data_IF_227171410779
#
_entry.id   IF_227171410779
#
_cell.length_a   1.000
_cell.length_b   1.000
_cell.length_c   1.000
_cell.angle_alpha   90.00
_cell.angle_beta   90.00
_cell.angle_gamma   90.00
#
_symmetry.space_group_name_H-M   'P 1'
#
loop_
_entity.id
_entity.type
_entity.pdbx_description
1 polymer ?
#
# COMPACT_ATOMS: atom_id res chain seq x y z
N UNK A 1 -9.88 -18.29 -0.30
CA UNK A 1 -10.42 -18.34 1.25
C UNK A 1 -10.30 -19.50 1.93
N UNK A 2 -11.14 -20.50 0.91
CA UNK A 2 -11.29 -21.68 2.31
C UNK A 2 -9.50 -22.35 2.29
N UNK A 3 -8.86 -22.56 1.45
CA UNK A 3 -7.74 -23.28 1.24
C UNK A 3 -6.95 -22.62 2.07
N UNK A 4 -7.12 -20.60 1.90
CA UNK A 4 -5.79 -20.26 3.51
C UNK A 4 -6.09 -20.79 4.65
N UNK A 5 -8.29 -20.88 5.40
CA UNK A 5 -8.28 -20.78 6.19
C UNK A 5 -7.52 -22.60 6.36
N UNK A 6 -7.54 -23.43 6.04
CA UNK A 6 -7.24 -24.96 6.15
C UNK A 6 -6.06 -24.73 6.60
N UNK A 7 -5.11 -23.80 6.22
CA UNK A 7 -3.51 -24.02 5.53
C UNK A 7 -3.11 -23.36 7.13
N UNK A 8 -3.67 -22.02 7.11
CA UNK A 8 -3.50 -21.06 7.57
C UNK A 8 -1.73 -20.55 7.22
N UNK A 9 -2.29 -20.11 5.87
CA UNK A 9 -1.23 -19.58 4.63
C UNK A 9 -1.42 -19.47 3.69
N UNK A 10 -1.32 -18.35 2.73
CA UNK A 10 -1.64 -18.16 1.25
C UNK A 10 -1.16 -19.42 0.84
N UNK A 11 -1.41 -20.43 -0.11
CA UNK A 11 -1.44 -22.16 -0.52
C UNK A 11 -0.22 -21.61 -1.95
N UNK A 12 0.09 -19.73 -2.51
CA UNK A 12 0.19 -19.54 -4.15
C UNK A 12 1.60 -18.57 -3.68
N UNK A 13 1.58 -18.31 -2.64
CA UNK A 13 2.75 -16.70 -2.27
C UNK A 13 3.20 -16.58 -0.98
N UNK A 14 4.09 -16.84 -0.53
CA UNK A 14 4.96 -16.72 0.98
C UNK A 14 3.90 -17.98 1.85
N UNK A 15 4.17 -19.38 1.56
CA UNK A 15 3.78 -20.53 1.80
C UNK A 15 4.66 -20.86 3.54
N UNK A 16 5.92 -19.79 3.65
CA UNK A 16 6.32 -20.20 5.27
C UNK A 16 5.81 -18.86 6.11
N UNK A 17 4.93 -18.20 5.27
CA UNK A 17 4.02 -17.42 6.83
C UNK A 17 3.17 -17.75 7.10
N UNK A 18 2.66 -17.58 8.48
CA UNK A 18 1.65 -18.57 9.23
C UNK A 18 0.51 -17.31 9.88
N UNK A 19 -0.65 -17.76 9.47
CA UNK A 19 -1.52 -16.75 10.42
C UNK A 19 -2.45 -17.14 11.27
N UNK A 20 -2.48 -16.29 12.34
CA UNK A 20 -3.69 -17.45 12.90
C UNK A 20 -5.20 -17.33 12.56
N UNK A 21 -5.77 -18.25 12.02
CA UNK A 21 -6.92 -18.15 11.10
C UNK A 21 -8.09 -17.56 12.17
N UNK A 22 -8.07 -18.07 13.69
CA UNK A 22 -9.55 -17.59 14.21
C UNK A 22 -9.32 -15.77 14.44
N UNK A 23 -8.22 -15.09 14.52
CA UNK A 23 -8.16 -13.56 14.50
C UNK A 23 -8.52 -12.90 12.98
N UNK A 24 -8.60 -14.23 11.89
CA UNK A 24 -8.88 -13.33 10.05
C UNK A 24 -10.40 -13.59 10.05
N UNK A 25 -11.29 -12.58 9.68
CA UNK A 25 -12.39 -12.87 9.26
C UNK A 25 -12.59 -12.49 7.78
N UNK A 26 -12.34 -13.42 7.03
CA UNK A 26 -12.45 -13.87 5.09
C UNK A 26 -14.12 -13.63 4.54
N UNK A 27 -13.79 -12.56 3.83
CA UNK A 27 -15.10 -12.37 3.03
C UNK A 27 -14.88 -11.82 1.42
N UNK A 28 -15.66 -12.67 0.62
CA UNK A 28 -15.46 -12.23 -0.59
C UNK A 28 -16.58 -11.34 -1.07
N UNK A 29 -17.28 -10.63 -0.03
CA UNK A 29 -17.95 -9.53 -0.70
C UNK A 29 -17.29 -8.08 0.43
N UNK A 30 -17.38 -7.03 -0.76
CA UNK A 30 -16.08 -5.73 0.16
C UNK A 30 -17.60 -5.23 0.60
N UNK A 31 -18.90 -5.24 0.56
CA UNK A 31 -20.11 -4.58 1.21
C UNK A 31 -19.73 -5.38 3.22
N UNK A 32 -19.80 -6.26 2.88
CA UNK A 32 -19.46 -7.03 4.47
C UNK A 32 -18.32 -6.42 5.36
N UNK A 33 -17.17 -6.01 4.60
CA UNK A 33 -15.80 -5.80 5.14
C UNK A 33 -15.96 -3.91 5.51
N UNK A 34 -16.62 -3.35 4.49
CA UNK A 34 -16.99 -1.48 4.66
C UNK A 34 -17.95 -1.76 6.22
N UNK A 35 -18.81 -2.30 6.27
CA UNK A 35 -19.94 -2.15 6.87
C UNK A 35 -19.45 -2.44 8.64
N UNK A 36 -18.41 -3.27 8.39
CA UNK A 36 -17.97 -3.89 9.71
C UNK A 36 -17.05 -3.08 10.00
N UNK A 37 -16.23 -2.54 9.12
CA UNK A 37 -14.78 -1.72 9.85
C UNK A 37 -14.70 -0.63 9.43
N UNK A 38 -13.96 0.30 10.50
CA UNK A 38 -13.62 2.14 10.24
C UNK A 38 -12.74 2.13 8.93
N UNK A 39 -11.56 1.38 9.46
CA UNK A 39 -10.36 1.52 8.69
C UNK A 39 -10.35 0.32 7.67
N UNK A 40 -9.80 0.89 6.51
CA UNK A 40 -9.67 0.05 4.92
C UNK A 40 -8.51 0.13 4.14
N UNK A 41 -7.81 -0.57 4.25
CA UNK A 41 -6.83 -1.18 3.34
C UNK A 41 -6.16 -1.71 2.28
N UNK A 42 -6.43 -0.43 1.24
CA UNK A 42 -6.86 -1.26 -0.02
C UNK A 42 -5.15 -1.81 -0.96
N UNK A 43 -5.24 -2.75 -1.21
CA UNK A 43 -4.39 -3.54 -1.78
C UNK A 43 -4.32 -4.08 -3.10
N UNK A 44 -5.02 -3.91 -3.40
CA UNK A 44 -5.71 -4.39 -4.77
C UNK A 44 -4.81 -3.65 -6.12
N UNK A 45 -4.39 -4.16 -7.04
CA UNK A 45 -3.74 -3.53 -8.01
C UNK A 45 -4.14 -2.25 -8.78
N UNK A 46 -4.16 -1.37 -8.94
CA UNK A 46 -4.58 -0.40 -9.84
C UNK A 46 -5.08 -0.58 -10.93
N UNK A 47 -5.01 -1.26 -12.00
CA UNK A 47 -5.73 -1.87 -13.02
C UNK A 47 -7.58 -2.27 -12.48
N UNK A 48 -7.11 -2.74 -11.35
CA UNK A 48 -8.60 -3.42 -10.94
C UNK A 48 -9.17 -2.69 -10.03
N UNK A 49 -8.77 -1.94 -9.38
CA UNK A 49 -9.53 -1.06 -8.26
C UNK A 49 -10.79 -0.50 -8.69
N UNK A 50 -10.95 0.13 -9.74
CA UNK A 50 -12.00 0.67 -10.10
C UNK A 50 -13.04 -0.41 -10.63
N UNK A 51 -12.60 -1.61 -10.62
CA UNK A 51 -13.82 -3.34 -10.93
C UNK A 51 -13.98 -3.47 -9.56
N UNK A 52 -13.29 -3.40 -8.98
CA UNK A 52 -13.28 -4.04 -7.01
C UNK A 52 -14.34 -2.79 -6.51
N UNK A 53 -14.25 -1.40 -6.55
CA UNK A 53 -15.12 -0.26 -5.95
C UNK A 53 -16.74 -0.41 -6.88
N UNK A 54 -16.56 -0.76 -8.21
CA UNK A 54 -17.73 -0.84 -8.61
C UNK A 54 -18.54 -1.75 -7.79
N UNK A 55 -18.59 -2.91 -6.92
CA UNK A 55 -19.16 -3.41 -6.32
C UNK A 55 -19.94 -2.84 -5.24
N UNK A 56 -19.01 -1.78 -4.22
CA UNK A 56 -19.42 -1.05 -3.24
C UNK A 56 -20.85 -0.42 -3.55
N UNK A 57 -21.68 -1.07 -2.64
CA UNK A 57 -23.44 -0.29 -2.35
C UNK A 57 -23.23 0.60 -1.10
N UNK A 58 -22.29 0.67 0.22
CA UNK A 58 -22.30 0.94 1.15
C UNK A 58 -20.88 2.75 0.64
N UNK A 59 -21.27 3.62 1.24
CA UNK A 59 -20.21 4.62 1.48
C UNK A 59 -19.18 4.46 2.43
N UNK A 60 -18.04 4.97 1.65
CA UNK A 60 -16.70 4.80 2.50
C UNK A 60 -15.92 6.31 2.81
N UNK A 61 -17.29 7.65 2.27
CA UNK A 61 -16.67 8.98 2.70
C UNK A 61 -16.17 9.15 4.17
N UNK A 62 -16.71 8.39 5.13
CA UNK A 62 -16.52 8.71 6.72
C UNK A 62 -15.11 7.36 7.31
N UNK A 63 -15.05 6.42 6.56
CA UNK A 63 -14.01 5.78 6.57
C UNK A 63 -12.34 6.32 6.57
N UNK A 64 -11.87 5.24 7.71
CA UNK A 64 -10.64 5.80 7.30
C UNK A 64 -9.81 4.88 6.08
N UNK A 65 -9.50 5.45 4.78
CA UNK A 65 -8.90 5.07 3.90
C UNK A 65 -7.74 4.86 4.26
N UNK A 66 -7.26 3.61 3.50
CA UNK A 66 -5.65 3.88 2.98
C UNK A 66 -5.33 2.94 2.28
N UNK A 67 -4.19 3.37 0.99
CA UNK A 67 -3.83 3.01 0.25
C UNK A 67 -2.57 2.48 0.51
N UNK A 68 -2.01 1.27 -0.36
CA UNK A 68 -1.01 0.30 -0.59
C UNK A 68 -0.92 -0.22 -1.80
N UNK A 69 -1.49 0.71 -2.70
CA UNK A 69 -1.69 0.93 -4.12
C UNK A 69 -0.59 1.59 -4.96
N UNK A 70 0.30 0.59 -5.53
CA UNK A 70 1.29 0.89 -6.20
C UNK A 70 0.71 1.26 -7.94
N UNK A 71 0.76 2.92 -8.33
CA UNK A 71 0.73 2.93 -9.90
C UNK A 71 -0.75 4.30 -9.64
N UNK A 72 -1.20 4.41 -10.81
CA UNK A 72 -2.32 5.37 -11.01
C UNK A 72 -3.17 4.50 -11.33
N UNK A 73 -4.70 5.09 -11.16
CA UNK A 73 -5.92 4.44 -11.58
C UNK A 73 -6.27 4.90 -13.02
N UNK A 74 -5.86 3.88 -14.16
CA UNK A 74 -6.06 3.39 -15.69
C UNK A 74 -7.42 4.31 -16.04
N UNK A 75 -7.35 5.09 -16.74
CA UNK A 75 -8.70 6.32 -17.26
C UNK A 75 -8.50 7.79 -16.82
N UNK A 76 -8.78 7.83 -15.58
CA UNK A 76 -8.89 8.76 -14.76
C UNK A 76 -7.45 9.34 -14.90
N UNK A 77 -6.00 8.82 -14.68
CA UNK A 77 -4.83 9.19 -14.32
C UNK A 77 -4.36 10.01 -13.19
N UNK A 78 -4.90 9.49 -12.37
CA UNK A 78 -4.91 10.00 -10.33
C UNK A 78 -4.56 8.77 -9.77
N UNK A 79 -3.69 9.28 -8.96
CA UNK A 79 -2.93 8.52 -7.96
C UNK A 79 -4.49 8.11 -6.55
N UNK A 80 -4.54 6.54 -6.02
CA UNK A 80 -5.06 6.20 -5.52
C UNK A 80 -5.79 6.90 -4.32
N UNK A 81 -5.26 8.10 -3.96
CA UNK A 81 -6.14 8.83 -3.13
C UNK A 81 -6.70 10.39 -3.48
N UNK A 82 -6.23 10.86 -4.54
CA UNK A 82 -7.14 11.82 -5.36
C UNK A 82 -8.45 11.41 -5.79
N UNK A 83 -8.00 9.74 -6.43
CA UNK A 83 -9.12 8.71 -6.82
C UNK A 83 -10.31 8.78 -5.42
N UNK A 84 -9.77 8.48 -4.70
CA UNK A 84 -11.16 8.06 -3.58
C UNK A 84 -11.70 9.72 -3.01
N UNK A 85 -10.57 10.81 -2.88
CA UNK A 85 -11.14 12.23 -2.89
C UNK A 85 -12.74 12.47 -3.75
N UNK A 86 -11.44 12.20 -5.16
CA UNK A 86 -12.95 12.84 -6.04
C UNK A 86 -13.87 12.31 -6.84
N UNK A 87 -14.12 10.81 -6.30
CA UNK A 87 -15.12 10.01 -6.94
C UNK A 87 -15.66 9.22 -6.03
N UNK A 88 -15.35 9.22 -4.26
CA UNK A 88 -15.80 8.58 -3.23
C UNK A 88 -15.79 9.64 -2.45
N UNK A 89 -16.21 10.96 -2.87
CA UNK A 89 -15.90 12.23 -1.51
C UNK A 89 -15.11 11.84 0.15
N UNK A 90 -14.23 11.03 -0.06
CA UNK A 90 -13.35 10.87 0.84
C UNK A 90 -12.52 11.95 1.53
N UNK A 91 -12.29 12.70 2.68
CA UNK A 91 -11.95 13.87 2.91
C UNK A 91 -10.16 13.23 2.83
N UNK A 92 -9.43 14.38 2.73
CA UNK A 92 -7.74 13.85 2.80
C UNK A 92 -7.48 13.54 4.19
N UNK A 93 -8.32 14.19 5.11
CA UNK A 93 -8.17 13.80 6.45
C UNK A 93 -8.24 12.55 7.06
N UNK A 94 -9.35 11.69 6.06
CA UNK A 94 -9.65 10.24 6.24
C UNK A 94 -8.60 9.14 5.24
N UNK A 95 -8.04 10.28 4.15
CA UNK A 95 -7.00 9.48 3.19
C UNK A 95 -5.59 8.84 3.89
N UNK A 96 -5.18 7.87 3.86
CA UNK A 96 -3.94 7.70 4.25
C UNK A 96 -3.13 6.78 2.62
N UNK A 97 -1.74 7.12 2.82
CA UNK A 97 -0.75 6.36 1.78
C UNK A 97 -0.36 5.57 2.70
N UNK A 98 0.08 4.14 2.29
CA UNK A 98 1.59 3.63 2.90
C UNK A 98 2.63 3.22 1.96
N UNK A 99 3.63 3.83 1.88
CA UNK A 99 4.99 4.15 1.28
C UNK A 99 6.16 3.14 1.68
N UNK A 100 7.22 2.99 0.72
CA UNK A 100 8.48 2.83 1.56
C UNK A 100 8.95 0.92 0.84
N UNK A 101 10.32 0.95 1.32
CA UNK A 101 11.11 0.08 0.38
C UNK A 101 10.73 -0.97 2.37
N UNK A 102 9.56 -1.94 0.99
CA UNK A 102 9.20 -3.16 2.40
C UNK A 102 8.62 -4.37 1.07
N UNK A 103 9.74 -5.06 0.74
CA UNK A 103 9.56 -6.39 -0.42
C UNK A 103 9.07 -7.52 0.66
N UNK A 104 7.88 -7.95 0.48
CA UNK A 104 7.16 -9.18 1.41
C UNK A 104 8.09 -10.07 1.35
N UNK A 105 8.89 -10.51 0.16
CA UNK A 105 9.84 -11.50 0.79
C UNK A 105 10.63 -11.75 2.23
N UNK A 106 10.94 -10.02 1.78
CA UNK A 106 12.25 -9.61 3.16
C UNK A 106 11.80 -9.42 4.23
N UNK A 107 10.34 -8.50 4.59
CA UNK A 107 9.63 -9.05 5.47
C UNK A 107 8.93 -10.65 6.16
N UNK A 108 8.48 -11.25 5.16
CA UNK A 108 8.31 -12.77 5.80
C UNK A 108 9.91 -13.16 6.42
N UNK A 109 10.85 -13.16 5.76
CA UNK A 109 11.99 -13.25 6.55
C UNK A 109 12.79 -12.39 7.87
N UNK A 110 11.86 -11.50 8.47
CA UNK A 110 11.72 -10.49 9.66
C UNK A 110 13.15 -9.68 9.37
N UNK A 111 13.30 -9.35 8.07
CA UNK A 111 14.40 -8.53 7.63
C UNK A 111 13.87 -6.65 7.97
N UNK A 112 14.90 -5.98 7.98
CA UNK A 112 14.72 -4.65 8.27
C UNK A 112 13.97 -3.82 7.33
N UNK A 113 12.67 -3.40 7.37
CA UNK A 113 11.57 -2.76 6.81
C UNK A 113 11.47 -1.22 7.27
N UNK A 114 11.32 -0.51 6.00
CA UNK A 114 11.03 1.09 6.28
C UNK A 114 9.72 1.38 5.93
N UNK A 115 8.66 1.72 6.50
CA UNK A 115 7.16 2.16 5.93
C UNK A 115 7.10 3.55 6.58
N UNK A 116 6.74 4.10 5.27
CA UNK A 116 6.03 6.04 5.24
C UNK A 116 4.17 5.68 5.44
N UNK A 117 3.80 6.22 6.76
CA UNK A 117 2.43 6.21 6.39
C UNK A 117 2.10 8.30 6.48
N UNK A 118 1.49 8.21 4.95
CA UNK A 118 1.08 9.73 5.05
C UNK A 118 -0.57 9.82 5.18
N UNK A 119 -0.62 11.02 5.67
CA UNK A 119 -1.70 11.54 6.18
C UNK A 119 -2.20 13.28 6.63
N UNK A 120 -3.01 14.09 6.09
CA UNK A 120 -2.80 15.07 6.29
C UNK A 120 -3.61 15.03 8.12
N UNK A 121 -4.15 13.71 8.51
CA UNK A 121 -4.60 13.85 10.04
C UNK A 121 -3.45 13.30 9.90
N UNK A 122 -2.37 14.05 11.27
CA UNK A 122 -1.21 13.36 11.61
C UNK A 122 -1.42 12.27 13.10
N UNK A 123 -2.36 12.43 13.66
CA UNK A 123 -3.19 11.47 14.78
C UNK A 123 -3.43 10.19 14.49
N UNK A 124 -3.78 10.03 13.32
CA UNK A 124 -4.42 8.88 12.45
C UNK A 124 -3.35 8.36 11.72
N UNK A 125 -2.10 9.15 11.16
CA UNK A 125 -1.08 8.64 10.71
C UNK A 125 -0.28 7.48 11.62
N UNK A 126 -0.13 8.90 12.78
CA UNK A 126 0.68 7.97 13.88
C UNK A 126 0.20 6.93 14.62
N UNK A 127 -1.22 6.63 14.65
CA UNK A 127 -2.28 5.56 15.50
C UNK A 127 -2.10 4.10 14.38
N UNK A 128 -1.90 4.51 13.25
CA UNK A 128 -2.18 3.21 11.87
C UNK A 128 -0.77 2.73 12.06
N UNK A 129 0.69 3.84 11.89
CA UNK A 129 2.18 3.28 12.25
C UNK A 129 2.23 3.00 13.26
N UNK A 130 1.95 2.72 14.14
CA UNK A 130 2.17 2.27 15.76
C UNK A 130 1.31 0.96 15.58
N UNK A 131 0.41 0.49 14.70
CA UNK A 131 0.27 -0.82 14.67
C UNK A 131 1.03 -1.53 13.48
N UNK A 132 1.77 -1.03 13.01
CA UNK A 132 2.57 -1.29 11.95
C UNK A 132 3.66 -1.67 12.42
N UNK A 133 4.60 -1.30 13.26
CA UNK A 133 5.59 -1.24 13.68
C UNK A 133 6.27 -2.82 14.95
N UNK A 134 7.30 -2.68 14.33
CA UNK A 134 7.58 -4.39 14.63
C UNK A 134 9.32 -4.08 15.11
N UNK A 135 9.76 -5.08 15.78
CA UNK A 135 11.30 -5.61 15.89
C UNK A 135 12.12 -5.50 14.57
N UNK A 136 11.30 -5.58 13.31
CA UNK A 136 11.68 -5.32 11.97
C UNK A 136 11.33 -4.60 10.95
N UNK A 137 9.85 -4.02 11.50
CA UNK A 137 9.50 -2.88 10.59
C UNK A 137 9.58 -1.57 11.19
N UNK A 138 9.88 -0.76 10.92
CA UNK A 138 10.17 0.80 11.24
C UNK A 138 9.58 1.88 10.59
N UNK A 139 8.17 2.50 10.96
CA UNK A 139 7.47 3.37 10.52
C UNK A 139 8.01 4.72 10.80
N UNK A 140 7.59 5.45 9.87
CA UNK A 140 7.49 7.16 9.91
C UNK A 140 6.27 7.58 9.45
N UNK A 141 6.06 8.80 9.67
CA UNK A 141 4.80 9.56 9.43
C UNK A 141 4.91 10.65 8.29
N UNK A 142 4.10 10.69 7.63
CA UNK A 142 4.04 12.02 6.88
C UNK A 142 2.83 12.80 6.69
N UNK A 143 3.15 14.35 5.74
CA UNK A 143 1.73 15.06 5.65
C UNK A 143 1.42 14.91 4.36
N UNK A 144 2.49 14.28 3.42
CA UNK A 144 2.58 14.90 1.93
C UNK A 144 2.06 13.00 1.38
N UNK A 145 0.49 13.15 1.47
CA UNK A 145 0.15 11.70 0.56
C UNK A 145 0.69 12.10 -0.58
N UNK A 146 0.28 12.68 -1.55
CA UNK A 146 0.40 12.45 -3.00
C UNK A 146 2.11 12.55 -3.03
N UNK A 147 2.92 13.41 -2.80
CA UNK A 147 4.01 12.57 -2.97
C UNK A 147 4.40 11.46 -2.59
N UNK A 148 4.17 10.92 -1.51
CA UNK A 148 4.49 9.35 -1.54
C UNK A 148 3.78 8.75 -2.30
N UNK A 149 2.62 8.72 -2.63
CA UNK A 149 2.01 7.89 -3.81
C UNK A 149 2.85 8.24 -5.26
N UNK A 150 3.14 9.05 -5.73
CA UNK A 150 4.12 9.67 -6.84
C UNK A 150 5.27 8.76 -6.95
N UNK A 151 6.03 9.15 -5.30
CA UNK A 151 7.35 7.99 -5.14
C UNK A 151 7.08 6.94 -5.81
N UNK A 152 5.97 6.17 -5.36
CA UNK A 152 5.86 5.18 -5.27
C UNK A 152 5.67 4.56 -6.35
N UNK A 153 4.81 5.46 -7.20
CA UNK A 153 4.37 5.08 -8.90
C UNK A 153 6.15 5.53 -9.90
N UNK A 154 7.07 6.45 -9.25
CA UNK A 154 8.34 7.10 -9.95
C UNK A 154 9.44 5.54 -9.64
N UNK A 155 9.13 5.28 -8.90
CA UNK A 155 10.24 4.01 -8.15
C UNK A 155 10.58 3.36 -9.54
N UNK A 156 9.84 2.89 -10.45
CA UNK A 156 10.43 2.05 -11.58
C UNK A 156 10.90 2.61 -12.33
N UNK A 157 10.86 4.15 -12.91
CA UNK A 157 10.96 5.04 -13.85
C UNK A 157 12.52 4.75 -13.66
N UNK A 158 12.85 5.34 -12.42
CA UNK A 158 13.99 5.17 -11.36
C UNK A 158 14.90 3.99 -11.84
N UNK A 159 14.30 2.68 -11.22
CA UNK A 159 14.44 1.52 -11.58
C UNK A 159 14.85 0.98 -13.07
N UNK A 160 14.63 1.48 -14.27
CA UNK A 160 14.82 1.45 -15.45
C UNK A 160 16.01 2.44 -15.86
N UNK A 161 15.89 3.33 -15.45
CA UNK A 161 16.76 4.60 -15.46
C UNK A 161 18.27 3.67 -14.93
N UNK A 162 18.34 3.35 -13.84
CA UNK A 162 19.43 2.35 -13.09
C UNK A 162 19.87 1.01 -13.76
N UNK A 163 18.93 0.81 -14.30
CA UNK A 163 19.09 -0.34 -15.36
C UNK A 163 19.97 -0.16 -16.66
N UNK A 164 19.34 0.67 -17.36
CA UNK A 164 20.06 1.27 -18.62
C UNK A 164 21.42 1.38 -18.29
N UNK A 165 21.80 2.41 -17.10
CA UNK A 165 23.08 2.87 -16.64
C UNK A 165 24.11 1.65 -16.32
N UNK A 166 23.30 0.85 -15.81
CA UNK A 166 24.16 -0.65 -15.60
C UNK A 166 24.54 -1.32 -16.51
N UNK A 167 23.77 -1.60 -17.47
CA UNK A 167 23.69 -2.09 -18.77
C UNK A 167 24.96 -1.59 -19.97
N UNK A 168 24.70 -0.20 -19.54
CA UNK A 168 25.63 0.62 -20.47
C UNK A 168 27.35 1.15 -19.71
N UNK A 169 27.57 0.34 -18.63
CA UNK A 169 28.73 0.21 -17.76
C UNK A 169 28.94 1.10 -17.05
N UNK A 170 27.73 2.59 -16.83
CA UNK A 170 27.91 3.49 -16.01
C UNK A 170 28.30 2.82 -14.72
N UNK A 171 29.81 3.50 -14.08
CA UNK A 171 30.02 3.01 -12.72
C UNK A 171 29.10 3.16 -11.80
N UNK A 172 29.24 2.59 -10.18
CA UNK A 172 28.24 2.88 -9.16
C UNK A 172 28.39 4.79 -8.80
N UNK A 173 29.52 5.28 -9.24
CA UNK A 173 29.09 6.57 -8.79
C UNK A 173 28.23 7.66 -9.83
N UNK A 174 27.79 7.34 -10.97
CA UNK A 174 26.88 7.57 -11.67
C UNK A 174 25.68 7.47 -11.20
N UNK A 175 25.66 6.15 -10.92
CA UNK A 175 24.21 5.45 -10.82
C UNK A 175 23.43 6.22 -9.16
N UNK A 176 24.65 6.76 -8.63
CA UNK A 176 24.22 7.06 -6.82
C UNK A 176 24.17 8.79 -6.90
N UNK A 177 24.77 9.10 -8.47
CA UNK A 177 24.03 10.76 -8.61
C UNK A 177 22.78 10.22 -9.23
N UNK A 178 22.40 9.91 -10.03
CA UNK A 178 21.01 9.67 -10.48
C UNK A 178 20.40 9.32 -9.80
N UNK A 179 20.62 8.76 -9.01
CA UNK A 179 18.99 8.12 -7.56
C UNK A 179 19.21 8.88 -6.43
N UNK A 180 20.00 10.16 -6.27
CA UNK A 180 20.05 10.73 -5.40
C UNK A 180 19.72 12.61 -5.56
N UNK A 181 19.37 12.51 -7.52
CA UNK A 181 19.19 13.83 -7.71
C UNK A 181 17.42 13.69 -8.64
#
# INVERSE_FOLDING_TARGET
>A
IEDFKRLGHNPAYLVGVRFDTNEISFSSDINNIVDKYDALVFVTPSPYLKNHLKKLKTRIKDKYVITAIKGIVPDENLVCSEYFHQVYDVPYSNLACLGGPSHAEEVALERLSYLTVACSDQEKAQAFADVLTSDFIKTKTSNDVIGIEYSSVLKNVYAIAAGICSGLKFGDNFQSVLMSN
#
